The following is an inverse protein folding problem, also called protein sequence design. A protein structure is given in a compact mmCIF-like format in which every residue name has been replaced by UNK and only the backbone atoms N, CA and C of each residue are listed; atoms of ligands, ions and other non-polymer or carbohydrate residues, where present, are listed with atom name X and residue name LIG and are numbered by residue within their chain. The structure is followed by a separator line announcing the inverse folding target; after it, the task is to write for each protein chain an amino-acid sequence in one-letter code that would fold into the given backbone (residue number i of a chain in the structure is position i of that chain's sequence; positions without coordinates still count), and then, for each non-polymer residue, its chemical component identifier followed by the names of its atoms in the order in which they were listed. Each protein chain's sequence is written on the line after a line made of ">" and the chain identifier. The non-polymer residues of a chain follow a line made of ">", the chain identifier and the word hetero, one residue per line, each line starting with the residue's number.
data_IF_313401258351
#
_entry.id   IF_313401258351
#
_cell.length_a   1.000
_cell.length_b   1.000
_cell.length_c   1.000
_cell.angle_alpha   90.00
_cell.angle_beta   90.00
_cell.angle_gamma   90.00
#
_symmetry.space_group_name_H-M   'P 1'
#
loop_
_entity.id
_entity.type
_entity.pdbx_description
1 polymer ?
#
# COMPACT_ATOMS: atom_id res chain seq x y z
N UNK A 1 -38.63 59.74 16.35
CA UNK A 1 -38.36 57.95 15.78
C UNK A 1 -37.14 57.56 16.03
N UNK A 2 -36.87 56.53 16.94
CA UNK A 2 -35.20 56.36 17.04
C UNK A 2 -34.98 54.85 16.59
N UNK A 3 -33.78 54.46 15.47
CA UNK A 3 -34.03 53.34 14.72
C UNK A 3 -33.13 52.79 15.60
N UNK A 4 -33.07 51.80 16.31
CA UNK A 4 -32.12 51.26 16.88
C UNK A 4 -31.55 50.35 15.93
N UNK A 5 -29.94 50.06 15.87
CA UNK A 5 -29.55 49.16 14.99
C UNK A 5 -28.61 47.90 15.42
N UNK A 6 -29.74 46.44 15.72
CA UNK A 6 -29.92 44.99 16.33
C UNK A 6 -28.34 44.45 15.84
N UNK A 7 -27.00 44.68 16.86
CA UNK A 7 -26.04 43.93 16.39
C UNK A 7 -26.69 41.94 16.05
N UNK A 8 -26.06 41.60 15.42
CA UNK A 8 -26.25 40.54 15.18
C UNK A 8 -24.92 39.56 15.31
N UNK A 9 -24.34 38.84 16.16
CA UNK A 9 -23.23 37.96 16.12
C UNK A 9 -22.53 36.60 15.39
N UNK A 10 -23.87 36.80 14.15
CA UNK A 10 -23.83 35.04 13.47
C UNK A 10 -23.10 35.50 12.25
N UNK A 11 -21.82 36.02 12.22
CA UNK A 11 -21.37 35.93 11.09
C UNK A 11 -19.93 35.51 11.51
N UNK A 12 -19.33 34.56 12.29
CA UNK A 12 -18.33 33.93 12.71
C UNK A 12 -17.58 33.13 11.17
N UNK A 13 -16.47 33.71 10.99
CA UNK A 13 -15.42 33.54 10.21
C UNK A 13 -14.68 31.55 10.04
N UNK A 14 -16.19 31.23 9.29
CA UNK A 14 -15.46 29.85 8.56
C UNK A 14 -14.00 30.13 8.68
N UNK A 15 -13.00 30.05 9.51
CA UNK A 15 -11.42 29.55 9.39
C UNK A 15 -11.22 27.49 9.15
N UNK A 16 -11.44 27.52 8.23
CA UNK A 16 -11.45 26.31 8.25
C UNK A 16 -9.52 26.10 7.76
N UNK A 17 -9.28 25.54 9.34
CA UNK A 17 -7.99 25.05 9.32
C UNK A 17 -8.14 23.68 8.85
N UNK A 18 -7.00 23.47 7.43
CA UNK A 18 -7.06 22.43 7.10
C UNK A 18 -5.63 21.66 8.12
N UNK A 19 -6.42 20.99 9.14
CA UNK A 19 -5.09 20.31 10.05
C UNK A 19 -4.54 18.88 9.40
N UNK A 20 -3.99 19.38 7.72
CA UNK A 20 -3.10 18.42 7.18
C UNK A 20 -2.28 17.83 8.23
N UNK A 21 -2.70 16.44 8.48
CA UNK A 21 -1.91 15.40 9.00
C UNK A 21 0.01 15.51 8.57
N UNK A 22 0.62 15.98 9.62
CA UNK A 22 2.14 16.21 9.61
C UNK A 22 2.08 14.37 10.04
N UNK A 23 2.20 13.77 9.11
CA UNK A 23 2.50 11.92 9.02
C UNK A 23 4.10 12.10 7.76
N UNK A 24 4.98 11.91 7.95
CA UNK A 24 5.88 11.79 6.87
C UNK A 24 6.68 13.07 6.65
N UNK A 25 7.54 13.24 7.57
CA UNK A 25 8.94 14.28 7.46
C UNK A 25 9.70 13.13 6.89
N UNK A 26 9.80 13.07 5.84
CA UNK A 26 11.10 11.90 4.92
C UNK A 26 11.38 13.20 4.76
N UNK A 27 12.31 14.51 5.15
CA UNK A 27 13.07 15.15 4.93
C UNK A 27 14.49 14.07 4.35
N UNK A 28 14.76 14.54 3.01
CA UNK A 28 16.12 14.18 2.80
C UNK A 28 17.34 14.79 3.67
N UNK A 29 17.39 14.51 4.36
CA UNK A 29 18.89 14.39 5.39
C UNK A 29 19.58 13.62 4.56
N UNK A 30 20.18 13.81 3.01
CA UNK A 30 21.39 13.72 2.04
C UNK A 30 22.54 13.02 3.42
N UNK A 31 22.53 11.49 3.87
CA UNK A 31 23.41 10.68 4.98
C UNK A 31 24.92 11.43 4.13
N UNK A 32 25.25 12.07 5.32
CA UNK A 32 26.41 12.21 5.73
C UNK A 32 26.69 11.59 7.10
N UNK A 33 27.86 10.35 6.91
CA UNK A 33 28.03 9.72 7.61
C UNK A 33 28.88 10.68 8.97
N UNK A 34 28.26 10.79 9.93
CA UNK A 34 28.84 11.31 11.05
C UNK A 34 28.16 10.87 12.46
N UNK A 35 28.15 9.70 12.62
CA UNK A 35 27.88 9.30 13.59
C UNK A 35 28.51 9.78 14.99
N UNK A 36 27.39 10.97 15.50
CA UNK A 36 28.09 12.33 16.71
C UNK A 36 27.50 13.27 16.50
N UNK A 37 26.43 13.24 15.98
CA UNK A 37 26.08 15.11 15.82
C UNK A 37 24.47 14.98 15.55
N UNK A 38 23.65 14.11 16.36
CA UNK A 38 22.35 14.43 15.44
C UNK A 38 21.76 15.65 16.95
N UNK A 39 22.39 15.96 17.86
CA UNK A 39 22.40 17.30 19.06
C UNK A 39 22.11 18.34 18.31
N UNK A 40 23.01 18.72 17.05
CA UNK A 40 23.36 19.90 16.75
C UNK A 40 21.97 20.47 15.75
N UNK A 41 21.50 19.63 15.08
CA UNK A 41 20.68 19.40 13.77
C UNK A 41 19.14 20.40 14.05
N UNK A 42 18.63 20.49 15.71
CA UNK A 42 17.67 20.60 16.06
C UNK A 42 17.72 22.17 16.37
N UNK A 43 18.55 22.66 16.08
CA UNK A 43 18.62 24.21 15.97
C UNK A 43 18.93 25.24 14.59
N UNK A 44 19.00 24.18 13.24
CA UNK A 44 19.10 24.97 11.86
C UNK A 44 17.99 25.43 11.10
N UNK A 45 18.23 26.74 11.24
CA UNK A 45 17.45 27.55 10.19
C UNK A 45 16.91 26.58 8.96
N UNK A 46 15.61 26.02 8.53
CA UNK A 46 14.90 25.25 7.12
C UNK A 46 13.71 25.44 7.12
N UNK A 47 13.94 25.37 5.63
CA UNK A 47 12.63 25.21 5.21
C UNK A 47 11.96 24.03 5.35
N UNK A 48 10.61 24.10 5.98
CA UNK A 48 10.00 23.25 6.94
C UNK A 48 8.58 22.50 5.72
N UNK A 49 8.22 23.54 4.53
CA UNK A 49 7.18 23.06 3.49
C UNK A 49 7.20 24.04 2.57
N UNK A 50 6.65 23.65 1.68
CA UNK A 50 6.36 25.03 0.38
C UNK A 50 5.10 23.99 -0.28
N UNK A 51 4.41 25.23 -0.68
CA UNK A 51 2.90 24.81 -0.87
C UNK A 51 2.18 25.74 -2.03
N UNK A 52 1.58 25.70 -2.98
CA UNK A 52 1.10 26.41 -4.06
C UNK A 52 -0.21 26.78 -3.51
N UNK A 53 -0.74 27.65 -3.30
CA UNK A 53 -1.67 28.34 -2.49
C UNK A 53 -2.90 28.34 -4.10
N UNK A 54 -2.59 28.40 -4.94
CA UNK A 54 -3.76 28.52 -6.23
C UNK A 54 -3.04 27.24 -7.06
N UNK A 55 -4.18 26.70 -7.88
CA UNK A 55 -4.22 25.72 -8.62
C UNK A 55 -3.21 25.97 -9.90
N UNK A 56 -2.74 27.41 -10.24
CA UNK A 56 -1.75 28.07 -11.56
C UNK A 56 -0.40 27.64 -10.66
N UNK A 57 -0.35 27.86 -9.03
CA UNK A 57 1.14 27.57 -8.83
C UNK A 57 2.14 28.97 -9.05
N UNK A 58 1.09 29.73 -9.19
CA UNK A 58 1.59 31.37 -9.25
C UNK A 58 2.22 32.20 -7.75
N UNK A 59 1.05 31.44 -6.97
CA UNK A 59 1.27 31.71 -5.27
C UNK A 59 2.00 30.92 -4.54
N UNK A 60 3.04 30.96 -3.54
CA UNK A 60 2.85 29.91 -3.08
C UNK A 60 3.54 30.13 -1.91
N UNK A 61 3.04 29.00 -0.94
CA UNK A 61 3.69 29.38 0.27
C UNK A 61 4.65 28.68 1.03
N UNK A 62 6.12 29.04 1.94
CA UNK A 62 6.93 28.77 2.17
C UNK A 62 6.58 28.36 3.71
N UNK A 63 7.18 28.21 4.27
CA UNK A 63 7.17 27.77 5.88
C UNK A 63 8.78 27.59 6.43
N UNK A 64 9.15 28.04 7.90
CA UNK A 64 10.38 28.48 8.01
C UNK A 64 10.59 27.10 9.59
N UNK A 65 11.66 26.68 9.64
CA UNK A 65 11.25 25.84 11.19
C UNK A 65 11.80 26.75 11.93
N UNK A 66 12.32 28.16 11.71
CA UNK A 66 12.45 28.88 12.82
C UNK A 66 12.17 30.45 12.14
N UNK A 67 12.23 31.78 13.01
CA UNK A 67 11.94 33.11 12.14
C UNK A 67 12.71 33.14 11.10
N UNK A 68 12.87 34.33 10.07
CA UNK A 68 14.05 34.32 8.90
C UNK A 68 13.39 36.56 9.33
N UNK A 69 14.76 36.72 9.49
CA UNK A 69 14.61 38.14 9.26
C UNK A 69 13.79 38.82 8.40
N UNK A 70 14.57 38.65 6.89
CA UNK A 70 14.20 39.15 5.88
C UNK A 70 15.04 38.63 4.49
N UNK A 71 14.30 38.17 3.57
CA UNK A 71 15.14 38.15 2.04
C UNK A 71 14.10 38.64 0.95
N UNK A 72 14.19 38.83 0.05
CA UNK A 72 13.37 39.71 -1.41
C UNK A 72 13.44 38.35 -1.96
N UNK A 73 13.20 38.88 -3.42
CA UNK A 73 12.89 38.09 -4.62
C UNK A 73 14.10 37.63 -5.65
N UNK A 74 15.07 38.65 -5.48
CA UNK A 74 16.64 37.95 -6.08
C UNK A 74 17.35 36.92 -4.85
N UNK A 75 17.07 36.99 -3.50
CA UNK A 75 17.15 35.66 -2.55
C UNK A 75 16.91 34.37 -3.39
N UNK A 76 15.64 34.18 -3.78
CA UNK A 76 14.73 33.07 -4.24
C UNK A 76 15.21 32.70 -5.44
N UNK A 77 15.65 31.14 -5.68
CA UNK A 77 15.26 30.85 -7.31
C UNK A 77 14.88 29.24 -6.42
N UNK A 78 14.12 29.24 -8.25
CA UNK A 78 12.95 28.25 -8.16
C UNK A 78 13.27 27.59 -10.04
N UNK A 79 14.01 26.06 -10.19
CA UNK A 79 14.22 25.41 -11.03
C UNK A 79 13.59 24.15 -11.31
N UNK A 80 13.25 24.64 -12.25
CA UNK A 80 12.39 22.93 -12.90
C UNK A 80 13.68 21.95 -12.67
N UNK A 81 13.41 20.50 -12.26
CA UNK A 81 14.55 19.72 -11.85
C UNK A 81 14.93 18.93 -13.50
N UNK A 82 13.84 18.86 -14.04
CA UNK A 82 13.72 18.47 -15.67
C UNK A 82 14.55 19.14 -16.34
N UNK A 83 14.26 20.41 -16.64
CA UNK A 83 14.08 21.40 -17.65
C UNK A 83 15.70 22.06 -17.83
N UNK A 84 15.76 22.71 -16.24
CA UNK A 84 16.58 23.43 -15.37
C UNK A 84 16.00 24.87 -15.92
N UNK A 85 14.68 25.00 -16.39
CA UNK A 85 14.32 26.23 -16.66
C UNK A 85 14.05 26.77 -15.19
N UNK A 86 14.51 28.42 -15.05
CA UNK A 86 14.35 28.75 -13.90
C UNK A 86 12.87 29.50 -14.12
N UNK A 87 12.29 29.53 -12.89
CA UNK A 87 11.24 30.05 -12.01
C UNK A 87 11.25 31.51 -11.45
N UNK A 88 10.88 33.16 -12.75
CA UNK A 88 10.97 33.82 -11.54
C UNK A 88 10.05 34.56 -10.49
N UNK A 89 10.22 34.64 -9.67
CA UNK A 89 9.57 35.41 -8.50
C UNK A 89 9.17 36.84 -8.69
N UNK A 90 8.06 37.27 -8.47
CA UNK A 90 7.67 39.12 -8.75
C UNK A 90 7.69 39.65 -7.51
N UNK A 91 7.20 38.72 -6.14
CA UNK A 91 7.28 39.52 -5.04
C UNK A 91 7.31 38.66 -4.28
N UNK A 92 7.66 39.09 -2.56
CA UNK A 92 7.80 38.25 -1.58
C UNK A 92 7.34 39.06 -0.43
N UNK A 93 6.13 38.54 0.19
CA UNK A 93 5.30 38.79 1.78
C UNK A 93 5.79 38.00 2.34
N UNK A 94 6.36 38.53 3.30
CA UNK A 94 6.95 37.98 4.64
C UNK A 94 5.67 37.86 5.62
N UNK A 95 5.24 36.77 6.33
CA UNK A 95 4.43 36.85 7.51
C UNK A 95 5.02 37.74 9.07
N UNK A 96 4.37 38.70 9.51
CA UNK A 96 4.62 39.22 10.51
C UNK A 96 5.76 38.92 11.78
N UNK A 97 5.48 37.42 12.14
CA UNK A 97 6.81 36.26 13.01
C UNK A 97 7.71 35.75 11.99
N UNK A 98 8.25 36.16 10.67
CA UNK A 98 8.80 35.72 9.94
C UNK A 98 9.31 33.72 9.63
N UNK A 99 8.15 33.36 10.26
CA UNK A 99 8.28 32.00 10.19
C UNK A 99 7.34 31.17 8.93
N UNK A 100 7.35 32.41 7.92
CA UNK A 100 6.55 32.01 6.81
C UNK A 100 6.41 33.60 5.92
N UNK A 101 6.15 32.75 4.47
CA UNK A 101 6.32 34.10 3.52
C UNK A 101 5.39 33.25 2.35
N UNK A 102 4.83 34.42 1.51
CA UNK A 102 3.90 33.84 0.26
C UNK A 102 5.03 34.37 -0.68
N UNK A 103 5.31 34.03 -1.72
CA UNK A 103 5.92 33.85 -2.88
C UNK A 103 5.01 34.10 -3.81
N UNK A 104 4.84 35.41 -4.56
CA UNK A 104 4.28 35.58 -5.64
C UNK A 104 5.36 35.64 -7.73
N UNK A 105 4.65 34.42 -7.86
CA UNK A 105 5.47 34.27 -9.11
C UNK A 105 4.92 35.22 -10.59
N UNK A 106 5.43 35.68 -11.52
CA UNK A 106 5.29 35.99 -12.18
C UNK A 106 4.19 35.10 -13.22
N UNK A 107 3.44 35.59 -13.94
CA UNK A 107 2.41 34.89 -15.01
C UNK A 107 3.54 34.54 -15.77
N UNK A 108 4.26 34.24 -16.18
CA UNK A 108 5.42 33.51 -17.08
C UNK A 108 6.09 32.34 -16.55
N UNK A 109 5.89 32.59 -14.87
CA UNK A 109 6.96 31.22 -14.57
C UNK A 109 6.25 30.79 -13.35
N UNK A 110 4.58 30.54 -13.49
CA UNK A 110 3.98 29.25 -12.99
C UNK A 110 4.28 28.13 -12.80
N UNK A 111 4.01 27.49 -11.63
CA UNK A 111 4.86 26.03 -11.46
C UNK A 111 3.09 25.24 -11.58
N UNK A 112 3.90 24.31 -12.80
CA UNK A 112 2.96 23.79 -13.61
C UNK A 112 2.65 22.36 -12.58
N UNK A 113 1.59 21.13 -13.09
CA UNK A 113 1.19 20.36 -12.16
C UNK A 113 1.91 19.23 -13.03
N UNK A 114 1.96 17.81 -12.11
CA UNK A 114 3.46 17.00 -12.27
C UNK A 114 4.26 17.54 -13.10
N UNK A 115 5.01 18.17 -12.03
CA UNK A 115 6.50 18.32 -12.22
C UNK A 115 6.70 18.82 -11.09
N UNK A 116 8.12 19.29 -10.99
CA UNK A 116 9.43 19.08 -9.84
C UNK A 116 10.16 19.79 -9.51
N UNK A 117 10.59 20.96 -9.13
CA UNK A 117 10.93 21.99 -8.75
C UNK A 117 11.80 22.07 -7.80
N UNK A 118 13.10 22.32 -7.74
CA UNK A 118 14.03 23.04 -6.66
C UNK A 118 14.11 24.19 -6.19
N UNK A 119 13.46 24.58 -5.09
CA UNK A 119 13.81 26.34 -4.12
C UNK A 119 15.17 26.01 -3.38
N UNK A 120 15.56 26.93 -3.81
CA UNK A 120 16.50 27.69 -2.96
C UNK A 120 16.78 29.46 -2.17
N UNK A 121 16.43 29.31 -0.74
CA UNK A 121 16.30 30.37 -0.42
C UNK A 121 17.75 31.02 0.31
N UNK A 122 18.42 32.04 -0.66
CA UNK A 122 18.95 33.03 0.31
C UNK A 122 19.16 33.83 1.66
N UNK A 123 19.75 33.04 2.79
CA UNK A 123 18.93 33.97 4.42
C UNK A 123 20.13 33.97 4.70
N UNK A 124 20.92 35.72 4.77
CA UNK A 124 22.04 35.63 4.76
C UNK A 124 23.69 34.96 4.40
N UNK A 125 24.48 34.30 4.83
CA UNK A 125 25.19 33.35 4.46
C UNK A 125 24.88 32.21 4.13
N UNK A 126 23.54 31.42 4.37
CA UNK A 126 23.06 30.42 4.29
C UNK A 126 22.02 30.36 2.82
N UNK A 127 22.15 28.68 2.58
CA UNK A 127 21.20 28.60 1.13
C UNK A 127 20.31 27.60 1.93
N UNK A 128 18.96 27.73 2.13
CA UNK A 128 18.23 27.04 2.33
C UNK A 128 17.53 26.10 1.17
N UNK A 129 17.34 25.15 0.94
CA UNK A 129 17.08 24.16 0.28
C UNK A 129 15.74 23.50 0.20
N UNK A 130 14.61 23.36 -0.60
CA UNK A 130 13.79 22.35 -0.45
C UNK A 130 13.16 21.63 -2.00
N UNK A 131 12.56 21.05 -1.96
CA UNK A 131 12.16 20.04 -3.30
C UNK A 131 10.94 20.51 -3.23
N UNK A 132 10.21 21.14 -3.99
CA UNK A 132 8.66 21.49 -4.70
C UNK A 132 8.20 20.32 -5.49
N UNK A 133 6.70 19.48 -4.64
CA UNK A 133 6.34 18.62 -5.72
C UNK A 133 4.62 19.15 -6.10
N UNK A 134 4.45 19.46 -7.70
CA UNK A 134 3.55 19.94 -7.95
C UNK A 134 2.38 19.04 -8.81
N UNK A 135 2.12 18.09 -7.03
CA UNK A 135 0.99 16.96 -7.51
C UNK A 135 -0.17 17.43 -7.97
N UNK A 136 -0.94 16.42 -8.66
CA UNK A 136 -2.04 15.76 -9.11
C UNK A 136 -2.70 14.98 -7.94
N UNK A 137 -4.03 15.65 -7.97
CA UNK A 137 -4.91 15.06 -6.96
C UNK A 137 -5.89 13.69 -8.00
N UNK A 138 -6.03 12.53 -7.46
CA UNK A 138 -6.96 11.82 -8.45
C UNK A 138 -7.81 11.30 -7.10
N UNK A 139 -9.08 11.20 -7.80
CA UNK A 139 -10.64 10.84 -6.86
C UNK A 139 -10.71 9.69 -6.96
N UNK A 140 -11.07 8.82 -6.05
CA UNK A 140 -11.83 7.31 -6.63
C UNK A 140 -10.92 6.38 -7.49
N UNK A 141 -9.61 6.63 -7.25
CA UNK A 141 -8.63 5.40 -7.73
C UNK A 141 -8.64 4.46 -7.23
N UNK A 142 -8.72 3.17 -8.13
CA UNK A 142 -8.74 1.85 -7.81
C UNK A 142 -7.28 1.23 -8.17
N UNK A 143 -6.94 0.31 -7.24
CA UNK A 143 -6.11 -0.60 -7.87
C UNK A 143 -6.70 -1.77 -8.61
N UNK A 144 -6.89 -2.08 -9.59
CA UNK A 144 -8.07 -2.96 -9.83
C UNK A 144 -7.13 -4.61 -10.67
N UNK A 145 -6.06 -4.19 -10.98
CA UNK A 145 -4.54 -5.32 -11.23
C UNK A 145 -3.70 -4.90 -10.58
N UNK A 146 -3.26 -6.60 -10.31
CA UNK A 146 -1.91 -6.54 -9.25
C UNK A 146 -1.22 -7.81 -9.43
N UNK A 147 -0.09 -8.67 -10.34
CA UNK A 147 0.44 -9.21 -10.40
C UNK A 147 1.95 -8.92 -9.20
N UNK A 148 2.57 -10.40 -8.81
CA UNK A 148 3.41 -10.66 -7.64
C UNK A 148 4.61 -9.60 -8.24
N UNK A 149 4.74 -9.63 -9.34
CA UNK A 149 5.97 -8.39 -10.30
C UNK A 149 5.57 -6.99 -9.62
N UNK A 150 4.51 -6.67 -9.66
CA UNK A 150 3.85 -5.06 -9.57
C UNK A 150 3.91 -5.22 -7.35
N UNK A 151 3.91 -6.02 -6.86
CA UNK A 151 4.09 -5.61 -5.33
C UNK A 151 5.47 -5.77 -5.12
N UNK A 152 6.59 -6.47 -5.82
CA UNK A 152 7.82 -6.99 -5.43
C UNK A 152 8.48 -5.34 -6.13
N UNK A 153 8.07 -4.77 -7.53
CA UNK A 153 8.50 -3.47 -7.79
C UNK A 153 8.02 -2.44 -7.19
N UNK A 154 6.83 -2.07 -6.69
CA UNK A 154 5.82 -1.23 -5.72
C UNK A 154 5.50 -0.56 -7.12
N UNK A 155 4.99 -1.11 -8.65
CA UNK A 155 4.26 -0.39 -9.24
C UNK A 155 2.63 -0.96 -9.22
N UNK A 156 1.82 0.30 -9.24
CA UNK A 156 0.59 -0.69 -9.43
C UNK A 156 -0.57 0.51 -10.58
N UNK A 157 -1.04 -0.24 -11.19
CA UNK A 157 -2.28 0.49 -12.47
C UNK A 157 -2.86 1.20 -11.67
N UNK A 158 -3.32 2.36 -11.18
CA UNK A 158 -4.92 2.87 -10.82
C UNK A 158 -5.55 3.25 -11.86
N UNK A 159 -6.84 2.86 -11.56
CA UNK A 159 -8.11 3.18 -12.16
C UNK A 159 -9.08 4.40 -11.45
N UNK A 160 -9.21 5.23 -12.66
CA UNK A 160 -9.90 5.88 -11.89
C UNK A 160 -11.36 6.59 -12.95
N UNK A 161 -12.20 6.05 -13.28
CA UNK A 161 -13.48 5.94 -14.32
C UNK A 161 -12.50 5.48 -15.89
N UNK A 162 -12.07 6.37 -16.40
CA UNK A 162 -11.86 5.62 -17.57
C UNK A 162 -10.50 6.12 -17.89
N UNK A 163 -9.69 6.74 -17.00
CA UNK A 163 -8.41 7.31 -16.72
C UNK A 163 -7.64 6.10 -15.36
N UNK A 164 -6.72 6.15 -16.64
CA UNK A 164 -5.55 4.73 -15.68
C UNK A 164 -4.19 5.25 -15.65
N UNK A 165 -3.68 4.92 -14.77
CA UNK A 165 -2.25 5.46 -14.82
C UNK A 165 -1.20 4.30 -13.89
N UNK A 166 -0.12 3.90 -14.28
CA UNK A 166 0.83 3.36 -13.71
C UNK A 166 1.51 4.20 -12.73
N UNK A 167 1.33 3.68 -11.25
CA UNK A 167 2.57 4.56 -10.43
C UNK A 167 3.44 3.86 -9.69
N UNK A 168 4.65 4.21 -9.45
CA UNK A 168 5.53 3.67 -8.27
C UNK A 168 4.81 4.04 -6.80
N UNK A 169 4.63 3.24 -5.87
CA UNK A 169 3.94 3.17 -4.70
C UNK A 169 4.81 3.64 -3.43
N UNK A 170 4.97 4.09 -2.17
CA UNK A 170 5.58 4.38 -1.25
C UNK A 170 5.56 2.76 -0.44
N UNK A 171 6.96 2.98 -0.01
CA UNK A 171 6.94 1.69 1.15
C UNK A 171 5.88 0.94 2.05
N UNK A 172 5.45 2.90 2.58
CA UNK A 172 4.38 2.73 3.55
C UNK A 172 2.82 1.90 3.42
N UNK A 173 2.90 1.99 2.18
CA UNK A 173 1.54 1.19 1.48
C UNK A 173 1.25 -0.32 1.57
N UNK A 174 0.18 -0.48 2.21
CA UNK A 174 0.08 -1.97 2.06
C UNK A 174 -0.93 -2.69 0.69
N UNK A 175 -0.11 -3.03 -0.20
CA UNK A 175 -0.75 -3.01 -1.81
C UNK A 175 -2.16 -3.91 -1.48
N UNK A 176 -2.06 -5.35 -1.00
CA UNK A 176 -2.35 -6.47 -1.12
C UNK A 176 -4.05 -5.53 0.36
N UNK A 177 -3.83 -5.10 1.02
CA UNK A 177 -4.91 -4.24 2.04
C UNK A 177 -5.32 -3.52 0.95
N UNK A 178 -4.97 -2.58 0.11
CA UNK A 178 -5.18 -1.48 -0.92
C UNK A 178 -6.11 -2.24 -2.20
N UNK A 179 -5.84 -3.39 -2.63
CA UNK A 179 -6.47 -3.54 -3.76
C UNK A 179 -7.85 -3.62 -3.67
N UNK A 180 -8.71 -3.48 -4.65
CA UNK A 180 -9.82 -2.88 -4.75
C UNK A 180 -10.45 -2.41 -4.09
N UNK A 181 -9.78 -1.10 -3.12
CA UNK A 181 -10.15 0.18 -2.61
C UNK A 181 -10.41 1.23 -3.14
N UNK A 182 -11.33 2.24 -3.21
CA UNK A 182 -11.38 3.41 -3.66
C UNK A 182 -9.98 4.01 -2.63
N UNK A 183 -9.51 4.98 -3.48
CA UNK A 183 -8.24 5.93 -2.78
C UNK A 183 -8.62 7.24 -3.30
N UNK A 184 -7.96 8.48 -2.43
CA UNK A 184 -7.76 9.63 -2.98
C UNK A 184 -6.32 9.59 -2.88
N UNK A 185 -5.66 9.96 -4.03
CA UNK A 185 -4.23 9.92 -4.66
C UNK A 185 -3.49 10.93 -5.00
N UNK A 186 -2.38 11.77 -4.12
CA UNK A 186 -1.82 12.13 -4.92
C UNK A 186 -0.43 12.25 -5.41
N UNK A 187 -0.21 12.46 -6.98
CA UNK A 187 0.94 12.15 -7.65
C UNK A 187 1.78 13.41 -7.83
N UNK A 188 2.72 13.13 -8.15
CA UNK A 188 3.80 13.95 -8.57
C UNK A 188 3.91 13.73 -10.55
N UNK A 189 5.21 14.54 -10.59
CA UNK A 189 5.37 14.53 -12.45
C UNK A 189 6.31 13.15 -12.78
N UNK A 190 6.61 12.43 -11.65
CA UNK A 190 7.37 11.16 -11.94
C UNK A 190 6.27 9.86 -11.77
N UNK A 191 5.11 10.06 -11.36
CA UNK A 191 4.08 8.95 -11.78
C UNK A 191 4.38 8.66 -10.02
N UNK A 192 4.71 9.27 -9.41
CA UNK A 192 5.10 8.80 -7.83
C UNK A 192 4.21 9.14 -6.94
N UNK A 193 3.67 7.97 -6.44
CA UNK A 193 2.44 8.33 -4.93
C UNK A 193 3.08 8.68 -4.16
N UNK A 194 3.06 10.78 -3.70
CA UNK A 194 3.51 11.00 -2.49
C UNK A 194 2.47 11.38 -1.19
N UNK A 195 1.53 10.84 -1.41
CA UNK A 195 0.23 10.59 -0.56
C UNK A 195 -0.96 9.96 -0.93
N UNK A 196 -1.72 8.93 0.03
CA UNK A 196 -2.64 8.23 -0.15
C UNK A 196 -3.76 8.55 0.74
N UNK A 197 -4.83 8.41 1.12
CA UNK A 197 -5.98 8.28 2.00
C UNK A 197 -7.26 7.48 1.49
N UNK A 198 -7.33 5.99 2.47
CA UNK A 198 -8.24 4.98 1.63
C UNK A 198 -9.65 5.62 2.07
N UNK A 199 -10.48 5.83 1.11
CA UNK A 199 -12.17 6.19 1.02
C UNK A 199 -12.62 4.88 2.17
N UNK A 200 -12.73 5.20 3.76
CA UNK A 200 -13.51 4.39 4.28
C UNK A 200 -14.98 3.98 3.87
N UNK A 201 -15.11 3.25 3.53
CA UNK A 201 -16.12 1.90 2.75
C UNK A 201 -16.55 1.60 4.13
N UNK A 202 -17.87 1.66 5.22
CA UNK A 202 -18.02 1.04 6.01
C UNK A 202 -18.03 -0.43 5.58
N UNK A 203 -17.47 -0.97 6.64
CA UNK A 203 -16.71 -2.37 6.59
C UNK A 203 -17.93 -3.52 5.32
N UNK A 204 -17.22 -3.59 4.21
CA UNK A 204 -18.34 -3.96 3.46
C UNK A 204 -17.93 -5.59 4.17
N UNK A 205 -19.21 -6.38 4.04
CA UNK A 205 -18.99 -7.15 4.74
C UNK A 205 -18.06 -8.79 3.96
N UNK A 206 -17.32 -9.01 5.30
CA UNK A 206 -16.19 -9.88 5.02
C UNK A 206 -16.12 -10.94 4.59
N UNK A 207 -17.06 -11.65 3.48
CA UNK A 207 -17.92 -12.55 2.63
C UNK A 207 -17.02 -12.47 1.62
N UNK A 208 -16.60 -11.08 0.87
CA UNK A 208 -16.25 -11.02 -0.24
C UNK A 208 -14.50 -10.49 0.00
N UNK A 209 -13.65 -10.75 0.78
CA UNK A 209 -12.41 -10.34 0.99
C UNK A 209 -11.45 -11.03 0.16
N UNK A 210 -11.07 -10.78 -1.42
CA UNK A 210 -10.48 -11.47 -2.17
C UNK A 210 -8.39 -10.62 -2.12
N UNK A 211 -7.68 -12.02 -2.43
CA UNK A 211 -6.64 -11.91 -3.18
C UNK A 211 -7.13 -12.14 -4.35
N UNK A 212 -6.43 -11.55 -5.04
CA UNK A 212 -6.86 -11.54 -6.83
C UNK A 212 -7.03 -13.09 -7.14
N UNK A 213 -8.56 -12.86 -8.33
CA UNK A 213 -8.84 -13.91 -8.69
C UNK A 213 -8.00 -14.45 -9.90
N UNK A 214 -6.61 -15.21 -8.55
CA UNK A 214 -5.73 -15.96 -9.23
C UNK A 214 -6.63 -17.28 -9.30
N UNK A 215 -6.25 -17.97 -10.76
CA UNK A 215 -6.69 -19.68 -10.49
C UNK A 215 -5.38 -20.50 -9.57
N UNK A 216 -6.10 -20.98 -8.65
CA UNK A 216 -4.50 -21.81 -7.87
C UNK A 216 -4.87 -23.37 -8.08
N UNK A 217 -4.72 -23.70 -9.27
CA UNK A 217 -4.95 -25.03 -9.63
C UNK A 217 -3.86 -25.98 -8.86
N UNK A 218 -3.20 -26.15 -8.54
CA UNK A 218 -1.72 -26.59 -7.88
C UNK A 218 -2.12 -26.43 -6.48
N UNK A 219 -2.39 -27.89 -5.51
CA UNK A 219 -2.05 -27.92 -4.29
C UNK A 219 -0.63 -28.29 -3.44
N UNK A 220 -0.42 -28.24 -2.34
CA UNK A 220 0.81 -29.11 -1.35
C UNK A 220 0.17 -29.14 -0.01
N UNK A 221 0.46 -30.23 0.51
CA UNK A 221 0.48 -30.34 1.99
C UNK A 221 1.94 -30.52 2.28
N UNK A 222 2.06 -29.33 3.36
CA UNK A 222 3.41 -29.13 3.46
C UNK A 222 4.07 -30.41 4.51
N UNK A 223 5.12 -31.01 3.93
CA UNK A 223 5.79 -31.97 4.95
C UNK A 223 7.12 -31.51 5.84
N UNK A 224 8.01 -30.64 5.29
CA UNK A 224 9.12 -29.99 5.54
C UNK A 224 9.58 -29.03 4.83
N UNK A 225 10.24 -28.60 5.22
CA UNK A 225 10.31 -27.06 4.69
C UNK A 225 12.62 -26.93 4.91
N UNK A 226 12.87 -26.21 4.19
CA UNK A 226 14.16 -26.25 3.68
C UNK A 226 14.54 -25.22 2.73
N UNK A 227 15.08 -23.83 3.84
CA UNK A 227 15.41 -22.87 3.42
C UNK A 227 13.91 -22.32 2.47
N UNK A 228 14.34 -21.86 0.80
CA UNK A 228 12.96 -21.47 0.28
C UNK A 228 12.19 -22.44 -0.41
N UNK A 229 12.40 -23.79 0.01
CA UNK A 229 11.75 -25.12 -1.09
C UNK A 229 10.79 -25.44 0.43
N UNK A 230 9.53 -25.56 0.35
CA UNK A 230 8.89 -26.91 0.78
C UNK A 230 8.45 -27.64 -0.06
N UNK A 231 8.67 -29.11 0.60
CA UNK A 231 8.29 -30.07 0.51
C UNK A 231 7.32 -30.77 0.96
N UNK A 232 6.23 -31.31 -0.23
CA UNK A 232 5.08 -32.30 0.17
C UNK A 232 5.64 -33.58 -0.13
N UNK A 233 3.98 -34.20 -0.43
CA UNK A 233 4.32 -35.27 -0.57
C UNK A 233 4.13 -35.65 -1.87
N UNK A 234 4.17 -35.33 -3.18
CA UNK A 234 4.24 -35.43 -4.97
C UNK A 234 4.98 -34.63 -5.25
N UNK A 235 5.49 -33.67 -4.60
CA UNK A 235 6.19 -32.21 -5.26
C UNK A 235 6.82 -31.28 -4.05
N UNK A 236 7.78 -30.60 -5.09
CA UNK A 236 8.60 -29.80 -3.98
C UNK A 236 8.25 -28.45 -4.80
N UNK A 237 7.98 -27.35 -3.63
CA UNK A 237 7.70 -25.72 -4.64
C UNK A 237 8.61 -25.45 -3.61
N UNK A 238 9.62 -24.18 -4.78
CA UNK A 238 10.42 -22.89 -4.35
C UNK A 238 9.39 -21.70 -3.87
N UNK A 239 9.53 -21.25 -2.99
CA UNK A 239 8.67 -20.29 -2.26
C UNK A 239 9.76 -18.83 -2.54
N UNK A 240 10.34 -18.92 -3.15
CA UNK A 240 11.77 -17.81 -3.09
C UNK A 240 11.08 -16.66 -3.69
N UNK A 241 10.32 -16.78 -5.05
CA UNK A 241 9.38 -15.56 -5.90
C UNK A 241 7.97 -15.41 -5.52
N UNK A 242 7.63 -16.31 -4.34
CA UNK A 242 5.62 -16.35 -4.07
C UNK A 242 5.57 -15.22 -2.93
N UNK A 243 4.87 -14.83 -3.53
CA UNK A 243 3.37 -13.86 -2.92
C UNK A 243 2.66 -14.65 -2.19
N UNK A 244 3.19 -14.80 -1.09
CA UNK A 244 2.24 -15.89 0.14
C UNK A 244 1.57 -15.20 0.77
N UNK A 245 0.03 -15.27 0.97
CA UNK A 245 -0.72 -15.00 1.86
C UNK A 245 -1.22 -16.27 2.77
N UNK A 246 -2.24 -15.44 3.81
CA UNK A 246 -3.07 -16.15 4.98
C UNK A 246 -3.71 -15.38 5.23
N UNK A 247 -4.88 -15.97 5.62
CA UNK A 247 -6.14 -14.84 5.71
C UNK A 247 -6.18 -13.39 5.51
N UNK A 248 -6.06 -13.26 4.15
CA UNK A 248 -5.64 -12.20 3.27
C UNK A 248 -4.46 -10.91 3.52
N UNK A 249 -3.75 -11.35 4.24
CA UNK A 249 -2.50 -11.16 4.89
C UNK A 249 -1.31 -11.72 4.14
N UNK A 250 -0.43 -10.54 3.76
CA UNK A 250 0.87 -11.31 3.04
C UNK A 250 1.78 -11.68 4.46
N UNK A 251 1.85 -13.09 4.51
CA UNK A 251 2.72 -13.46 5.37
C UNK A 251 4.39 -13.65 4.90
N UNK A 252 5.35 -14.26 5.98
CA UNK A 252 6.26 -14.39 5.48
C UNK A 252 6.55 -16.32 5.31
N UNK A 253 7.81 -16.71 4.58
CA UNK A 253 7.99 -17.82 4.69
C UNK A 253 8.41 -18.50 6.00
N UNK A 254 8.45 -17.81 7.18
CA UNK A 254 8.39 -18.08 8.21
C UNK A 254 7.27 -18.92 9.02
N UNK A 255 6.27 -18.18 8.40
CA UNK A 255 5.04 -18.57 8.78
C UNK A 255 4.28 -19.83 8.16
N UNK A 256 4.74 -20.27 7.05
CA UNK A 256 4.21 -21.78 6.87
C UNK A 256 5.11 -22.86 7.26
N UNK A 257 4.30 -23.80 7.65
CA UNK A 257 4.82 -24.80 8.55
C UNK A 257 4.64 -26.11 8.10
N UNK A 258 4.93 -27.24 9.07
CA UNK A 258 4.42 -28.47 8.53
C UNK A 258 2.90 -28.64 8.69
N UNK A 259 2.68 -29.65 8.12
CA UNK A 259 1.16 -29.71 8.15
C UNK A 259 0.39 -28.30 7.55
N UNK A 260 0.62 -27.49 6.95
CA UNK A 260 -0.01 -26.59 6.60
C UNK A 260 -0.76 -27.22 4.90
N UNK A 261 -1.56 -26.54 4.44
CA UNK A 261 -1.83 -26.55 3.27
C UNK A 261 -2.21 -24.91 2.40
N UNK A 262 -0.64 -25.37 1.40
CA UNK A 262 -0.61 -24.49 0.35
C UNK A 262 -1.45 -24.78 -1.17
N UNK A 263 -2.56 -23.70 -1.51
CA UNK A 263 -2.98 -23.45 -3.08
C UNK A 263 -1.86 -22.60 -3.78
N UNK A 264 -1.45 -23.11 -4.84
CA UNK A 264 -0.63 -21.70 -5.39
C UNK A 264 -0.94 -22.11 -6.68
N UNK A 265 -0.18 -20.90 -7.46
CA UNK A 265 -0.38 -20.72 -8.68
C UNK A 265 1.39 -20.72 -9.71
N UNK A 266 1.91 -21.46 -10.03
CA UNK A 266 3.86 -20.90 -10.26
C UNK A 266 3.40 -19.80 -11.12
N UNK A 267 2.85 -19.87 -12.29
CA UNK A 267 2.88 -18.44 -13.45
C UNK A 267 2.53 -17.31 -12.80
N UNK A 268 2.00 -17.29 -11.83
CA UNK A 268 1.65 -15.86 -11.44
C UNK A 268 2.46 -15.71 -10.27
N UNK A 269 3.01 -16.41 -9.51
CA UNK A 269 4.18 -16.54 -8.31
C UNK A 269 3.22 -16.23 -7.15
N UNK A 270 1.76 -16.77 -6.93
CA UNK A 270 0.83 -16.79 -5.99
C UNK A 270 0.98 -18.13 -5.34
N UNK A 271 1.18 -18.39 -3.20
CA UNK A 271 0.74 -19.22 -3.17
C UNK A 271 -0.41 -18.96 -2.08
N UNK A 272 -0.92 -19.46 -0.97
CA UNK A 272 -2.12 -19.67 -0.40
C UNK A 272 -1.87 -20.11 0.91
N UNK A 273 -1.89 -19.99 1.81
CA UNK A 273 -2.23 -21.08 3.40
C UNK A 273 -3.32 -21.20 3.68
N UNK A 274 -3.52 -22.09 2.98
CA UNK A 274 -5.24 -22.65 3.61
C UNK A 274 -5.51 -23.76 4.17
N UNK A 275 -6.04 -23.66 5.78
CA UNK A 275 -5.92 -24.61 6.36
C UNK A 275 -7.00 -24.84 7.17
N UNK A 276 -8.06 -24.72 6.14
CA UNK A 276 -9.12 -25.86 6.45
C UNK A 276 -9.37 -27.12 6.77
N UNK A 277 -9.36 -27.69 7.76
CA UNK A 277 -9.61 -29.14 8.15
C UNK A 277 -10.95 -29.71 9.23
N UNK A 278 -11.18 -30.79 8.56
CA UNK A 278 -12.03 -31.40 9.35
C UNK A 278 -11.47 -32.54 9.88
N UNK A 279 -12.12 -33.24 11.37
CA UNK A 279 -11.36 -34.31 12.18
C UNK A 279 -12.17 -35.23 12.51
N UNK A 280 -12.02 -36.32 12.32
CA UNK A 280 -13.28 -37.45 13.26
C UNK A 280 -13.06 -38.71 11.72
N UNK A 281 -13.77 -39.59 12.60
CA UNK A 281 -14.38 -40.44 12.12
C UNK A 281 -15.47 -40.62 10.86
N UNK A 282 -15.13 -41.25 9.35
CA UNK A 282 -16.22 -41.09 8.50
C UNK A 282 -17.37 -41.77 8.45
N UNK A 283 -18.94 -41.23 8.17
CA UNK A 283 -20.03 -41.79 8.92
C UNK A 283 -20.72 -41.96 7.72
N UNK A 284 -20.92 -41.95 6.54
CA UNK A 284 -21.13 -42.54 5.26
C UNK A 284 -20.19 -42.64 4.56
N UNK A 285 -19.76 -42.99 3.09
CA UNK A 285 -19.82 -43.47 2.25
C UNK A 285 -20.71 -44.16 0.78
N UNK A 286 -20.57 -42.38 -0.10
CA UNK A 286 -20.70 -42.53 -1.35
C UNK A 286 -20.60 -42.65 -2.68
N UNK A 287 -20.96 -43.11 -3.30
CA UNK A 287 -19.77 -43.32 -4.99
C UNK A 287 -18.97 -41.97 -5.49
N UNK A 288 -19.72 -40.89 -5.12
CA UNK A 288 -18.68 -39.44 -5.56
C UNK A 288 -18.59 -38.39 -4.01
N UNK A 289 -19.33 -39.25 -3.32
CA UNK A 289 -18.84 -38.45 -1.46
C UNK A 289 -19.05 -39.13 -0.37
N UNK A 290 -18.30 -38.21 1.05
CA UNK A 290 -18.73 -38.71 1.89
C UNK A 290 -19.30 -37.64 3.07
N UNK A 291 -20.03 -38.48 3.95
CA UNK A 291 -20.34 -37.51 5.07
C UNK A 291 -19.44 -37.50 6.08
N UNK A 292 -18.88 -36.36 7.11
CA UNK A 292 -18.23 -36.53 7.94
C UNK A 292 -19.05 -34.89 8.65
N UNK A 293 -19.02 -35.56 10.24
CA UNK A 293 -19.89 -33.96 11.19
C UNK A 293 -20.84 -33.76 10.53
N UNK A 294 -21.99 -34.47 10.08
CA UNK A 294 -23.18 -34.31 9.51
C UNK A 294 -23.65 -33.05 7.73
N UNK A 295 -21.86 -33.28 7.62
CA UNK A 295 -22.14 -32.13 6.18
C UNK A 295 -21.55 -33.38 5.14
N UNK A 296 -21.85 -33.57 3.73
CA UNK A 296 -21.69 -33.99 2.72
C UNK A 296 -20.53 -33.72 1.81
N UNK A 297 -18.87 -33.89 1.77
CA UNK A 297 -17.91 -33.45 0.93
C UNK A 297 -17.65 -34.22 -0.08
N UNK A 298 -17.20 -34.10 -1.81
CA UNK A 298 -17.34 -34.25 -2.99
C UNK A 298 -15.42 -34.81 -2.85
N UNK A 299 -15.35 -36.02 -3.60
CA UNK A 299 -13.81 -36.52 -4.04
C UNK A 299 -13.63 -35.89 -4.72
N UNK A 300 -12.22 -34.82 -4.42
CA UNK A 300 -11.40 -34.44 -5.33
C UNK A 300 -10.04 -34.64 -5.38
N UNK A 301 -9.21 -35.16 -4.20
CA UNK A 301 -8.31 -35.41 -3.81
C UNK A 301 -7.55 -36.32 -3.70
N UNK A 302 -6.16 -36.05 -3.15
CA UNK A 302 -5.11 -37.49 -2.75
C UNK A 302 -5.38 -38.12 -1.22
N UNK A 303 -5.70 -39.42 -0.86
CA UNK A 303 -5.42 -39.68 0.09
C UNK A 303 -3.66 -39.91 0.30
N UNK A 304 -3.19 -39.56 1.71
CA UNK A 304 -1.58 -39.16 1.89
C UNK A 304 -0.87 -40.63 2.52
N UNK A 305 -0.52 -41.36 2.30
CA UNK A 305 -0.14 -42.77 3.59
C UNK A 305 0.46 -42.17 4.49
N UNK A 306 1.00 -43.19 5.12
CA UNK A 306 2.18 -42.98 6.93
C UNK A 306 3.77 -42.49 5.91
N UNK A 307 4.33 -43.02 4.74
CA UNK A 307 5.38 -42.94 4.08
C UNK A 307 5.30 -41.86 3.27
N UNK A 308 4.24 -40.96 2.81
CA UNK A 308 4.16 -40.03 1.77
C UNK A 308 3.88 -40.64 0.69
N UNK A 309 3.41 -41.79 0.83
CA UNK A 309 2.74 -42.05 -1.02
C UNK A 309 1.60 -41.33 -0.82
N UNK A 310 1.23 -41.32 -1.90
CA UNK A 310 -0.28 -40.53 -2.51
C UNK A 310 -1.28 -41.55 -3.44
N UNK A 311 -2.35 -41.85 -3.18
CA UNK A 311 -3.50 -42.66 -3.88
C UNK A 311 -4.50 -41.17 -4.48
N UNK A 312 -5.19 -41.38 -5.22
CA UNK A 312 -6.37 -40.87 -5.28
C UNK A 312 -7.77 -40.88 -4.44
N UNK A 313 -8.18 -40.03 -3.61
CA UNK A 313 -9.28 -40.36 -2.62
C UNK A 313 -10.42 -40.66 -3.53
N UNK A 314 -11.11 -41.77 -3.19
CA UNK A 314 -12.04 -42.49 -3.90
C UNK A 314 -13.06 -42.84 -3.18
N UNK A 315 -14.11 -43.31 -3.19
CA UNK A 315 -15.20 -44.89 -2.51
C UNK A 315 -14.60 -45.98 -2.03
N UNK A 316 -13.84 -46.12 -3.34
CA UNK A 316 -13.44 -47.76 -2.67
C UNK A 316 -11.90 -47.56 -1.64
N UNK A 317 -11.14 -46.21 -1.34
CA UNK A 317 -9.71 -45.95 -0.37
C UNK A 317 -11.11 -45.25 0.79
N UNK A 318 -11.37 -44.42 1.03
CA UNK A 318 -12.75 -44.48 2.18
C UNK A 318 -13.23 -45.35 2.46
N UNK A 319 -13.96 -46.76 1.95
CA UNK A 319 -14.21 -48.15 2.81
C UNK A 319 -13.30 -48.61 3.73
N UNK A 320 -11.99 -48.58 2.91
CA UNK A 320 -10.68 -49.36 4.00
C UNK A 320 -11.00 -48.64 5.02
N UNK A 321 -10.47 -47.54 4.92
CA UNK A 321 -9.68 -46.59 6.25
C UNK A 321 -10.80 -46.84 7.33
N UNK A 322 -10.08 -47.02 8.30
CA UNK A 322 -10.52 -47.21 9.69
C UNK A 322 -10.00 -45.88 11.03
N UNK A 323 -11.17 -46.00 11.44
CA UNK A 323 -10.73 -44.61 12.80
C UNK A 323 -10.73 -43.45 12.33
N UNK A 324 -10.38 -42.20 12.87
CA UNK A 324 -10.21 -41.15 12.45
C UNK A 324 -9.35 -40.61 11.16
N UNK A 325 -9.84 -39.50 10.31
CA UNK A 325 -9.15 -38.86 9.13
C UNK A 325 -8.97 -37.56 9.63
N UNK A 326 -8.08 -36.58 9.00
CA UNK A 326 -7.96 -35.27 8.84
C UNK A 326 -8.27 -35.31 7.19
N UNK A 327 -9.37 -34.37 6.81
CA UNK A 327 -9.87 -33.83 5.63
C UNK A 327 -8.74 -32.61 5.61
N UNK A 328 -8.42 -32.53 4.89
CA UNK A 328 -8.12 -31.11 4.06
C UNK A 328 -8.84 -30.39 3.02
N UNK A 329 -9.98 -29.29 3.09
CA UNK A 329 -10.64 -28.82 2.09
C UNK A 329 -10.12 -27.57 1.20
N UNK A 330 -10.69 -27.29 -0.05
CA UNK A 330 -10.39 -26.22 -0.38
C UNK A 330 -11.65 -24.81 -0.10
N UNK A 331 -11.70 -23.42 -0.43
CA UNK A 331 -12.39 -22.90 -0.23
C UNK A 331 -14.15 -23.21 -0.70
N UNK A 332 -14.29 -24.15 -1.41
CA UNK A 332 -15.42 -25.07 -2.25
C UNK A 332 -15.63 -25.91 -1.31
N UNK A 333 -15.34 -26.23 -0.10
CA UNK A 333 -15.60 -27.41 0.67
C UNK A 333 -14.91 -28.99 -0.15
N UNK A 334 -14.61 -29.17 -1.41
CA UNK A 334 -14.07 -29.99 -1.81
C UNK A 334 -12.62 -30.49 -1.15
N UNK A 335 -12.29 -31.56 -0.97
CA UNK A 335 -11.48 -32.56 -0.59
C UNK A 335 -10.29 -32.53 -1.30
N UNK A 336 -9.34 -31.81 -0.37
CA UNK A 336 -8.06 -32.04 -1.59
C UNK A 336 -7.36 -33.04 -0.70
N UNK A 337 -6.60 -33.23 0.61
CA UNK A 337 -5.83 -34.12 0.59
C UNK A 337 -6.70 -34.91 2.11
N UNK A 338 -6.31 -36.22 2.35
CA UNK A 338 -7.01 -36.64 3.77
C UNK A 338 -5.69 -37.53 4.38
N UNK A 339 -5.67 -37.57 5.74
CA UNK A 339 -4.63 -38.28 6.59
C UNK A 339 -5.30 -39.01 7.46
N UNK A 340 -4.26 -40.03 7.88
CA UNK A 340 -5.02 -41.04 9.03
C UNK A 340 -3.67 -40.64 10.14
N UNK A 341 -4.61 -40.86 11.70
CA UNK A 341 -3.64 -40.00 12.36
C UNK A 341 -3.07 -41.41 13.24
#
# INVERSE_FOLDING_TARGET
>A
MNTTIIWNPKVMVSAIISLILAGWLTAAVQASESEGNEAEAVNKTAISSVQALNHGGSVIEVTFTRQVESFDRFDVQVVHDVSRERKGVKRVDMNEDGTGAVLHMYRSAELEHLQDYTMKIQIGKETLTNHVHRTQFMDGGKIENMDAGDVKERQVTLTSGEESKTLTVPDGLDLIHAFNKDMHVKINGRNEMVSYEMVSEEELDRDDSFVGQFDMPYHLLVEKKQGTTVTGVSQELDLASFLIVKNNERITLDDVKQGDMLLFNEDEGVAEVYNQTLNGPLERIFEESIDMNGSNYEYAGSFVEADGDTTSFDSDVAENLKGSVTMYLNPDDSILAVTTK
#
